data_IF_025336901649
#
_entry.id   IF_025336901649
#
_cell.length_a   1.000
_cell.length_b   1.000
_cell.length_c   1.000
_cell.angle_alpha   90.00
_cell.angle_beta   90.00
_cell.angle_gamma   90.00
#
_symmetry.space_group_name_H-M   'P 1'
#
loop_
_entity.id
_entity.type
_entity.pdbx_description
1 polymer ?
#
# COMPACT_ATOMS: atom_id res chain seq x y z
N UNK A 1 0.73 8.72 4.23
CA UNK A 1 1.57 8.82 2.77
C UNK A 1 0.31 7.76 1.90
N UNK A 2 -0.12 8.13 0.79
CA UNK A 2 -0.55 7.57 -0.14
C UNK A 2 0.48 7.67 -1.61
N UNK A 3 1.91 6.66 -1.86
CA UNK A 3 2.40 6.89 -2.74
C UNK A 3 2.49 4.98 -3.25
N UNK A 4 1.53 5.21 -4.82
CA UNK A 4 1.26 4.20 -5.08
C UNK A 4 1.53 4.12 -6.53
N UNK A 5 3.58 3.93 -6.81
CA UNK A 5 3.62 3.81 -8.63
C UNK A 5 3.11 2.48 -9.29
N UNK A 6 3.06 1.76 -8.42
CA UNK A 6 2.68 0.58 -9.20
C UNK A 6 0.92 0.63 -9.32
N UNK A 7 0.34 1.70 -9.38
CA UNK A 7 -1.34 1.74 -9.72
C UNK A 7 -0.66 2.57 -11.47
N UNK A 8 -0.62 1.64 -12.22
CA UNK A 8 0.10 2.32 -13.57
C UNK A 8 -1.15 3.04 -14.49
N UNK A 9 -2.80 2.74 -14.45
CA UNK A 9 -3.86 3.40 -14.66
C UNK A 9 -3.71 4.87 -13.98
N UNK A 10 -3.66 6.16 -14.28
CA UNK A 10 -3.98 7.11 -13.97
C UNK A 10 -5.67 7.46 -13.15
N UNK A 11 -6.61 6.84 -13.76
CA UNK A 11 -7.76 7.33 -13.26
C UNK A 11 -8.21 5.97 -12.23
N UNK A 12 -7.62 5.21 -12.12
CA UNK A 12 -7.73 4.03 -10.81
C UNK A 12 -6.53 4.58 -9.81
N UNK A 13 -5.41 5.33 -10.12
CA UNK A 13 -4.85 5.88 -8.87
C UNK A 13 -5.67 7.00 -8.44
N UNK A 14 -6.16 7.60 -8.87
CA UNK A 14 -6.72 8.92 -8.46
C UNK A 14 -8.11 8.57 -8.11
N UNK A 15 -8.46 7.80 -8.28
CA UNK A 15 -9.46 7.73 -7.87
C UNK A 15 -9.34 6.54 -6.14
N UNK A 16 -8.68 5.75 -6.32
CA UNK A 16 -8.12 5.55 -4.83
C UNK A 16 -7.51 6.29 -4.06
N UNK A 17 -6.98 7.17 -4.50
CA UNK A 17 -6.13 8.19 -3.82
C UNK A 17 -7.25 9.36 -3.38
N UNK A 18 -8.62 9.37 -3.77
CA UNK A 18 -9.74 10.40 -4.24
C UNK A 18 -10.56 9.64 -2.79
N UNK A 19 -10.57 8.36 -2.70
CA UNK A 19 -11.32 7.84 -1.80
C UNK A 19 -10.53 7.31 -0.54
N UNK A 20 -9.13 7.48 -0.46
CA UNK A 20 -8.54 7.13 0.79
C UNK A 20 -8.86 8.82 1.43
N UNK A 21 -8.85 9.87 0.79
CA UNK A 21 -8.69 10.80 1.42
C UNK A 21 -10.12 11.51 1.63
N UNK A 22 -10.93 10.67 0.90
CA UNK A 22 -12.64 10.47 1.86
C UNK A 22 -12.27 9.76 3.59
N UNK A 23 -11.92 8.52 3.29
CA UNK A 23 -11.88 7.72 4.28
C UNK A 23 -11.18 8.74 5.92
N UNK A 24 -9.83 8.95 4.96
CA UNK A 24 -9.16 9.86 6.26
C UNK A 24 -10.35 11.13 7.12
N UNK A 25 -10.92 11.88 6.06
CA UNK A 25 -11.56 13.00 6.66
C UNK A 25 -13.40 12.13 7.82
N UNK A 26 -13.79 11.19 6.87
CA UNK A 26 -14.62 10.62 7.67
C UNK A 26 -14.17 9.92 9.25
N UNK A 27 -13.25 9.21 9.34
CA UNK A 27 -12.29 8.69 10.33
C UNK A 27 -11.81 9.95 11.46
N UNK A 28 -11.72 11.10 10.66
CA UNK A 28 -11.44 12.38 11.50
C UNK A 28 -12.32 12.96 11.83
N UNK A 29 -13.64 12.89 11.04
CA UNK A 29 -14.64 13.58 12.02
C UNK A 29 -15.14 12.70 13.17
N UNK A 30 -15.50 11.26 12.97
CA UNK A 30 -15.50 10.22 14.03
C UNK A 30 -15.06 10.37 15.06
N UNK A 31 -13.98 11.02 15.23
CA UNK A 31 -12.80 10.88 16.31
C UNK A 31 -12.86 12.36 17.49
N UNK A 32 -14.36 13.10 16.52
CA UNK A 32 -14.84 13.85 17.97
C UNK A 32 -13.95 14.87 17.96
N UNK A 33 -13.02 15.46 17.63
CA UNK A 33 -12.03 16.69 17.98
C UNK A 33 -10.74 16.56 18.34
N UNK A 34 -10.44 15.07 18.76
CA UNK A 34 -9.01 14.71 19.28
C UNK A 34 -8.08 15.44 18.66
N UNK A 35 -7.67 16.34 18.68
CA UNK A 35 -6.35 17.03 17.70
C UNK A 35 -5.16 16.01 17.72
N UNK A 36 -4.96 15.22 19.08
CA UNK A 36 -4.42 14.53 19.50
C UNK A 36 -3.75 13.07 18.38
N UNK A 37 -4.95 12.54 17.98
CA UNK A 37 -4.82 11.52 16.76
C UNK A 37 -5.75 11.61 15.57
N UNK A 38 -5.49 12.74 15.12
CA UNK A 38 -5.59 13.31 13.77
C UNK A 38 -4.77 13.00 13.11
N UNK A 39 -5.48 11.78 11.95
CA UNK A 39 -4.98 11.57 10.56
C UNK A 39 -4.68 12.52 9.52
N UNK A 40 -3.33 12.70 8.92
CA UNK A 40 -3.49 13.23 7.94
C UNK A 40 -2.66 12.56 6.20
N UNK A 41 -3.20 13.50 5.56
CA UNK A 41 -3.29 13.08 4.28
C UNK A 41 -2.53 13.37 3.74
N UNK A 42 -1.50 12.59 2.98
CA UNK A 42 -0.25 13.48 2.17
C UNK A 42 -0.16 12.47 1.08
N UNK A 43 -0.15 13.01 -0.42
CA UNK A 43 -0.52 12.03 -1.53
C UNK A 43 1.05 12.33 -2.52
N UNK A 44 1.46 11.31 -2.32
CA UNK A 44 2.85 11.05 -2.99
C UNK A 44 2.72 11.26 -4.48
N UNK A 45 3.73 11.75 -5.55
CA UNK A 45 3.68 11.89 -6.84
C UNK A 45 3.05 10.51 -7.63
N UNK A 46 2.62 10.55 -8.93
CA UNK A 46 2.13 9.65 -9.31
C UNK A 46 3.66 9.42 -10.27
N UNK A 47 4.04 8.19 -10.25
CA UNK A 47 5.05 8.07 -10.86
C UNK A 47 5.37 6.75 -11.50
N UNK A 48 4.56 5.92 -11.82
CA UNK A 48 4.29 4.60 -12.63
C UNK A 48 5.48 4.01 -13.20
N UNK A 49 6.70 5.40 -13.90
CA UNK A 49 7.90 4.94 -14.55
C UNK A 49 8.49 4.36 -13.84
N UNK A 50 8.74 4.62 -12.46
CA UNK A 50 9.49 4.26 -11.37
C UNK A 50 9.45 2.61 -11.06
N UNK A 51 7.79 2.51 -11.11
CA UNK A 51 7.22 1.31 -11.05
C UNK A 51 8.22 0.65 -12.20
N UNK A 52 7.44 0.77 -13.30
CA UNK A 52 8.18 -0.11 -14.51
C UNK A 52 10.14 -0.49 -14.64
N UNK A 53 10.75 0.61 -14.46
CA UNK A 53 11.82 0.13 -14.37
C UNK A 53 12.25 -0.52 -13.72
N UNK A 54 11.61 -0.68 -12.32
CA UNK A 54 11.98 -1.73 -11.49
C UNK A 54 11.76 -3.22 -11.91
N UNK A 55 10.20 -3.05 -12.66
CA UNK A 55 9.93 -4.18 -12.69
C UNK A 55 10.29 -4.87 -13.96
N UNK A 56 11.67 -4.41 -14.67
CA UNK A 56 12.12 -4.72 -16.02
C UNK A 56 12.69 -6.06 -15.94
N UNK A 57 12.23 -7.24 -16.90
CA UNK A 57 12.92 -8.49 -16.92
C UNK A 57 11.87 -9.00 -15.55
N UNK A 58 10.95 -8.67 -14.94
CA UNK A 58 10.50 -9.23 -14.18
C UNK A 58 8.48 -9.48 -14.37
N UNK A 59 8.31 -8.90 -15.75
CA UNK A 59 7.30 -8.80 -16.25
C UNK A 59 6.36 -10.23 -16.06
N UNK A 60 6.98 -11.60 -16.04
CA UNK A 60 6.18 -12.90 -15.84
C UNK A 60 6.39 -13.13 -14.65
N UNK A 61 6.82 -13.00 -13.64
CA UNK A 61 6.91 -13.13 -12.49
C UNK A 61 5.37 -13.30 -11.93
N UNK A 62 5.13 -14.10 -11.39
CA UNK A 62 3.72 -14.06 -10.36
C UNK A 62 3.23 -13.19 -9.01
N UNK A 63 2.34 -12.81 -8.85
CA UNK A 63 1.90 -11.87 -8.20
C UNK A 63 2.36 -12.67 -6.67
N UNK A 64 2.92 -12.01 -5.35
CA UNK A 64 3.93 -12.20 -4.34
C UNK A 64 5.18 -12.33 -4.44
N UNK A 65 5.98 -12.80 -6.13
CA UNK A 65 7.53 -12.83 -6.13
C UNK A 65 8.19 -11.74 -5.90
N UNK A 66 9.42 -11.84 -6.84
CA UNK A 66 10.43 -10.60 -6.99
C UNK A 66 9.26 -9.60 -7.86
N UNK A 67 8.68 -9.20 -8.66
CA UNK A 67 9.06 -7.94 -8.93
C UNK A 67 7.71 -7.34 -7.75
N UNK A 68 7.05 -7.89 -7.29
CA UNK A 68 6.01 -7.51 -5.74
C UNK A 68 7.53 -7.46 -5.07
N UNK A 69 8.54 -7.74 -4.56
CA UNK A 69 9.62 -6.90 -3.42
C UNK A 69 10.26 -5.95 -4.02
N UNK A 70 10.33 -5.80 -5.40
CA UNK A 70 10.80 -4.81 -5.74
C UNK A 70 9.82 -3.33 -5.51
N UNK A 71 8.25 -3.65 -5.65
CA UNK A 71 7.24 -3.07 -5.50
C UNK A 71 7.30 -2.08 -3.92
N UNK A 72 7.60 -3.02 -3.54
CA UNK A 72 7.45 -2.90 -1.79
C UNK A 72 8.59 -1.81 -1.31
N UNK A 73 9.55 -2.29 -1.52
CA UNK A 73 11.46 -1.25 -1.75
C UNK A 73 10.98 -0.14 -2.11
N UNK A 74 10.63 0.25 -3.38
CA UNK A 74 9.91 1.71 -3.39
C UNK A 74 9.16 2.52 -2.60
N UNK A 75 7.84 1.40 -2.20
CA UNK A 75 6.80 2.52 -2.34
C UNK A 75 7.36 2.45 -0.14
N UNK A 76 8.05 1.81 1.01
CA UNK A 76 8.97 2.09 1.96
C UNK A 76 9.64 2.42 2.15
N UNK A 77 10.72 2.96 0.82
CA UNK A 77 11.71 3.74 1.17
C UNK A 77 11.32 5.00 0.65
N UNK A 78 10.12 5.32 -0.46
CA UNK A 78 9.87 6.72 -0.10
C UNK A 78 8.68 6.93 1.62
N UNK A 79 8.37 5.82 1.95
CA UNK A 79 7.81 6.12 3.11
C UNK A 79 8.67 6.40 4.87
N UNK A 80 9.90 6.05 4.34
CA UNK A 80 10.90 6.01 5.26
C UNK A 80 12.34 7.66 4.76
N UNK A 81 12.07 7.85 3.36
CA UNK A 81 12.22 9.15 3.03
C UNK A 81 11.30 10.97 3.57
N UNK A 82 10.66 10.19 3.28
CA UNK A 82 9.29 11.45 4.06
C UNK A 82 9.49 11.63 5.88
N UNK A 83 9.48 9.74 6.22
CA UNK A 83 9.38 9.75 7.21
C UNK A 83 10.84 10.90 8.26
N UNK A 84 11.86 10.77 7.42
CA UNK A 84 12.61 11.24 8.22
C UNK A 84 13.14 13.05 7.76
N UNK A 85 12.70 13.13 6.30
CA UNK A 85 12.35 14.22 6.12
C UNK A 85 11.58 15.30 6.39
N UNK A 86 10.30 14.87 7.27
CA UNK A 86 9.51 15.51 8.29
C UNK A 86 9.44 15.13 9.87
N UNK A 87 10.65 14.49 10.28
CA UNK A 87 11.18 14.53 11.81
C UNK A 87 10.13 13.01 12.39
N UNK A 88 9.50 12.12 11.24
CA UNK A 88 8.77 11.05 11.91
C UNK A 88 9.52 10.59 12.88
N UNK A 89 8.49 9.52 14.04
CA UNK A 89 9.52 8.84 15.26
C UNK A 89 9.45 6.82 14.38
N UNK A 90 8.26 6.59 13.82
CA UNK A 90 8.25 5.87 13.37
C UNK A 90 7.46 6.26 11.21
N UNK A 91 8.38 4.73 10.80
CA UNK A 91 7.17 4.55 9.79
C UNK A 91 6.98 2.88 9.60
N UNK A 92 5.82 2.95 8.76
CA UNK A 92 5.16 1.54 8.59
C UNK A 92 4.58 1.42 7.37
N UNK A 93 3.74 0.24 7.25
CA UNK A 93 2.77 -0.08 5.58
C UNK A 93 1.50 -0.90 6.67
N UNK A 94 0.92 -0.10 5.65
CA UNK A 94 -0.61 -1.40 5.20
C UNK A 94 -0.52 -2.25 4.92
N UNK A 95 0.11 -3.03 3.60
CA UNK A 95 0.24 -3.16 2.70
C UNK A 95 -0.04 -5.38 3.25
N UNK A 96 0.33 -5.03 4.65
CA UNK A 96 0.24 -6.80 5.57
C UNK A 96 -0.92 -6.86 5.59
N UNK A 97 -2.35 -6.33 5.36
CA UNK A 97 -3.14 -6.38 5.70
C UNK A 97 -3.77 -7.52 4.28
N UNK A 98 -3.31 -7.31 3.55
CA UNK A 98 -3.82 -8.15 2.23
C UNK A 98 -3.07 -9.80 2.31
N UNK A 99 -3.83 -10.80 1.86
CA UNK A 99 -3.46 -12.00 2.50
C UNK A 99 -2.55 -12.10 1.17
N UNK A 100 -2.60 -11.73 0.05
CA UNK A 100 -1.73 -11.76 -1.14
C UNK A 100 -0.15 -11.23 -0.95
N UNK A 101 0.19 -10.78 0.31
CA UNK A 101 1.55 -9.64 0.44
C UNK A 101 2.25 -10.65 1.53
N UNK A 102 3.50 -10.78 1.22
CA UNK A 102 4.39 -11.29 2.09
C UNK A 102 4.99 -10.16 2.91
N UNK A 103 4.24 -10.58 4.06
CA UNK A 103 4.61 -9.90 5.72
C UNK A 103 5.98 -9.67 6.22
N UNK A 104 6.74 -11.08 6.05
CA UNK A 104 7.74 -10.89 6.09
C UNK A 104 9.19 -10.53 5.38
N UNK A 105 8.45 -10.76 4.03
CA UNK A 105 9.16 -9.50 2.96
C UNK A 105 9.28 -8.39 2.90
N UNK A 106 7.97 -7.70 3.45
CA UNK A 106 7.83 -6.32 3.80
C UNK A 106 8.33 -6.07 5.21
N UNK A 107 8.34 -6.69 6.45
CA UNK A 107 9.24 -6.53 7.21
C UNK A 107 10.93 -6.30 7.46
N UNK A 108 11.24 -7.29 6.68
CA UNK A 108 12.43 -7.32 6.17
C UNK A 108 13.08 -5.82 5.55
N UNK A 109 12.38 -5.76 4.14
CA UNK A 109 12.94 -4.42 3.66
C UNK A 109 12.35 -3.50 4.66
N UNK A 110 11.47 -3.36 5.52
CA UNK A 110 11.47 -2.38 6.16
C UNK A 110 12.45 -1.87 7.38
N UNK A 111 13.06 -3.27 7.99
CA UNK A 111 14.01 -3.06 8.77
C UNK A 111 15.23 -2.70 8.44
N UNK A 112 15.46 -2.95 7.09
CA UNK A 112 16.73 -2.63 6.46
C UNK A 112 17.00 -1.22 6.17
N UNK A 113 15.84 -0.45 5.78
CA UNK A 113 15.33 0.73 5.47
C UNK A 113 15.03 2.11 6.70
N UNK A 114 15.10 1.44 8.09
CA UNK A 114 15.02 1.98 8.74
C UNK A 114 16.77 2.42 9.92
N UNK A 115 17.59 1.22 8.99
CA UNK A 115 18.85 1.15 9.14
C UNK A 115 19.38 2.73 8.63
N UNK A 116 19.07 2.46 7.21
CA UNK A 116 19.53 3.37 5.78
C UNK A 116 19.01 4.64 6.41
N UNK A 117 17.72 5.17 6.43
CA UNK A 117 17.11 6.38 7.02
C UNK A 117 17.32 6.79 7.96
N UNK A 118 17.83 5.76 8.90
CA UNK A 118 17.70 6.17 10.62
C UNK A 118 16.32 6.80 11.87
N UNK A 119 15.62 5.91 10.81
CA UNK A 119 13.87 6.09 11.40
C UNK A 119 13.64 5.21 12.03
N UNK A 120 12.89 4.78 12.90
CA UNK A 120 12.43 3.32 13.24
C UNK A 120 11.67 2.75 12.33
N UNK A 121 11.01 1.51 12.11
CA UNK A 121 10.72 0.82 11.39
C UNK A 121 9.01 0.03 12.17
N UNK A 122 8.40 -0.15 12.19
CA UNK A 122 7.08 -0.14 12.95
C UNK A 122 6.72 -2.08 12.15
N UNK A 123 7.32 -2.96 12.60
CA UNK A 123 6.90 -4.13 11.93
C UNK A 123 5.65 -5.11 12.22
N UNK A 124 4.96 -5.52 11.24
CA UNK A 124 3.23 -5.82 11.05
C UNK A 124 3.35 -6.77 10.74
N UNK A 125 2.09 -7.53 10.98
CA UNK A 125 1.15 -8.26 9.96
C UNK A 125 -0.42 -8.06 10.18
N UNK A 126 -1.14 -7.25 9.59
CA UNK A 126 -2.24 -6.31 9.95
C UNK A 126 -3.24 -7.91 9.76
N UNK A 127 -3.06 -9.31 9.18
CA UNK A 127 -4.04 -9.97 8.66
C UNK A 127 -3.99 -11.03 9.79
N UNK A 128 -3.09 -11.32 10.64
CA UNK A 128 -3.43 -12.04 12.00
C UNK A 128 -4.60 -11.60 12.58
N UNK A 129 -5.08 -12.26 13.79
CA UNK A 129 -5.80 -11.92 14.78
C UNK A 129 -7.01 -11.26 14.22
N UNK A 130 -7.45 -11.69 13.39
CA UNK A 130 -8.47 -11.06 12.59
C UNK A 130 -8.97 -10.16 11.70
N UNK A 131 -7.34 -9.26 11.47
CA UNK A 131 -6.92 -7.99 11.24
C UNK A 131 -7.84 -8.08 9.54
N UNK A 132 -7.25 -8.86 8.72
CA UNK A 132 -8.56 -9.00 7.20
C UNK A 132 -9.95 -9.02 7.62
N UNK A 133 -10.44 -9.55 8.29
CA UNK A 133 -11.70 -9.70 8.58
C UNK A 133 -12.04 -8.42 8.92
N UNK A 134 -11.80 -7.58 9.94
CA UNK A 134 -12.10 -6.44 10.55
C UNK A 134 -11.79 -5.69 9.03
N UNK A 135 -10.84 -5.54 8.30
CA UNK A 135 -10.71 -4.52 7.24
C UNK A 135 -11.86 -4.54 6.12
N UNK A 136 -12.33 -5.49 5.76
CA UNK A 136 -13.76 -5.86 5.53
C UNK A 136 -14.65 -5.29 5.90
N UNK A 137 -15.43 -5.62 7.16
CA UNK A 137 -16.25 -4.78 7.78
C UNK A 137 -16.18 -3.32 7.98
N UNK A 138 -14.84 -2.73 8.16
CA UNK A 138 -14.85 -1.32 8.05
C UNK A 138 -14.60 -1.00 6.38
N UNK A 139 -14.49 -1.72 5.79
CA UNK A 139 -15.23 -1.82 4.08
C UNK A 139 -16.66 -1.06 3.99
N UNK A 140 -17.12 -2.23 4.58
CA UNK A 140 -18.71 -2.11 4.24
C UNK A 140 -18.85 -0.79 5.43
N UNK A 141 -18.65 -0.82 6.44
CA UNK A 141 -18.82 0.29 6.98
C UNK A 141 -19.06 1.95 6.38
N UNK A 142 -17.82 1.91 6.09
CA UNK A 142 -17.39 3.60 5.40
C UNK A 142 -17.93 3.53 3.50
N UNK A 143 -18.67 1.91 2.93
CA UNK A 143 -19.12 2.20 1.95
C UNK A 143 -17.99 2.25 0.82
N UNK A 144 -16.73 1.46 1.59
CA UNK A 144 -15.35 1.47 0.30
C UNK A 144 -15.27 1.32 -0.72
N UNK A 145 -14.37 1.71 -1.56
CA UNK A 145 -14.17 1.30 -3.55
C UNK A 145 -13.16 0.15 -2.85
N UNK A 146 -13.68 -1.20 -3.35
CA UNK A 146 -12.79 -2.47 -3.02
C UNK A 146 -12.20 -2.94 -4.46
N UNK A 147 -10.94 -2.43 -4.73
CA UNK A 147 -10.01 -3.02 -6.03
C UNK A 147 -9.58 -4.61 -5.62
N UNK A 148 -10.23 -5.28 -6.91
CA UNK A 148 -10.13 -6.56 -7.27
C UNK A 148 -8.86 -7.02 -7.42
N UNK A 149 -7.66 -6.53 -7.67
CA UNK A 149 -6.20 -6.64 -7.59
C UNK A 149 -5.38 -5.04 -7.44
N UNK A 150 -3.95 -5.60 -7.30
CA UNK A 150 -3.39 -4.67 -6.90
C UNK A 150 -2.89 -2.75 -6.93
N UNK A 151 -3.66 -2.78 -8.46
CA UNK A 151 -3.62 -1.66 -8.99
C UNK A 151 -1.96 -2.07 -10.46
N UNK A 152 -1.44 -2.84 -10.43
CA UNK A 152 -0.03 -3.10 -11.19
C UNK A 152 -0.56 -3.67 -12.70
N UNK A 153 -0.68 -3.80 -13.57
CA UNK A 153 -0.52 -4.34 -14.94
C UNK A 153 -0.78 -5.17 -15.09
N UNK A 154 0.57 -6.10 -14.47
CA UNK A 154 0.61 -7.42 -14.31
C UNK A 154 -0.27 -8.26 -12.85
N UNK A 155 -0.81 -7.72 -12.51
CA UNK A 155 -1.62 -8.16 -11.60
C UNK A 155 -3.22 -8.18 -11.88
N UNK A 156 -3.36 -7.80 -12.90
CA UNK A 156 -4.30 -6.89 -13.67
C UNK A 156 -4.64 -7.91 -14.94
N UNK A 157 -3.84 -8.33 -15.51
CA UNK A 157 -3.45 -9.42 -16.52
C UNK A 157 -3.86 -10.62 -15.94
N UNK A 158 -2.90 -11.06 -15.21
CA UNK A 158 -2.92 -12.24 -14.24
C UNK A 158 -4.66 -12.78 -13.48
N UNK A 159 -5.07 -11.46 -12.85
CA UNK A 159 -6.76 -11.56 -13.47
C UNK A 159 -7.79 -11.82 -13.85
N UNK A 160 -7.22 -11.41 -15.01
CA UNK A 160 -8.51 -11.42 -16.23
C UNK A 160 -7.97 -12.73 -16.97
N UNK A 161 -6.52 -13.66 -16.93
CA UNK A 161 -7.01 -14.62 -17.12
C UNK A 161 -7.61 -15.53 -16.24
N UNK A 162 -7.08 -15.92 -15.25
CA UNK A 162 -7.90 -16.44 -14.07
C UNK A 162 -9.57 -16.32 -14.16
N UNK A 163 -10.08 -15.69 -14.45
CA UNK A 163 -11.29 -14.76 -14.89
C UNK A 163 -11.99 -16.00 -16.25
N UNK A 164 -11.07 -15.52 -17.13
CA UNK A 164 -11.26 -16.65 -18.21
C UNK A 164 -11.27 -17.96 -18.84
N UNK A 165 -10.39 -18.70 -17.53
CA UNK A 165 -10.04 -20.43 -17.61
C UNK A 165 -11.29 -20.35 -16.60
N UNK A 166 -12.57 -20.33 -15.98
CA UNK A 166 -13.01 -20.44 -15.82
C UNK A 166 -14.74 -20.82 -16.25
N UNK A 167 -14.70 -20.51 -17.45
CA UNK A 167 -15.65 -20.68 -18.80
C UNK A 167 -16.12 -22.36 -18.95
#
# INVERSE_FOLDING_TARGET
>A
LYYNPNITEREEYEKRAAEQKRLIREMNEEADGDCKNRILAEEGRYDPERFFAAAKGLELVPEGGERCFKCYEIRLREAARIAREQGFDYFTTTLTISPLKNADKLNEIGNRLAEEYGVAFLPSDFKKKNGYKRSVELSEKYGLYRQDYCGCVFSKAERERSKGSGS
#
